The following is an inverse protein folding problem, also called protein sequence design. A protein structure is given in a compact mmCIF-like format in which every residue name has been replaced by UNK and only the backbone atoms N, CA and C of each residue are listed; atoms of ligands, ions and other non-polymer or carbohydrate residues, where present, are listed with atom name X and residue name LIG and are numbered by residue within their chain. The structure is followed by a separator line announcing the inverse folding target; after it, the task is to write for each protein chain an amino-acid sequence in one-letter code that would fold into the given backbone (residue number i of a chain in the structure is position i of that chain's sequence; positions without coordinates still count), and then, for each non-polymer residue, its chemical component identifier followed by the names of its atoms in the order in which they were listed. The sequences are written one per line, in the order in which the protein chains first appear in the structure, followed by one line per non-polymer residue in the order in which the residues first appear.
data_IF_019279027324
#
_entry.id   IF_019279027324
#
_cell.length_a   1.000
_cell.length_b   1.000
_cell.length_c   1.000
_cell.angle_alpha   90.00
_cell.angle_beta   90.00
_cell.angle_gamma   90.00
#
_symmetry.space_group_name_H-M   'P 1'
#
loop_
_entity.id
_entity.type
_entity.pdbx_description
1 polymer ?
#
# COMPACT_ATOMS: atom_id res chain seq x y z
N UNK A 1 -1.46 9.25 4.04
CA UNK A 1 -3.03 9.66 4.10
C UNK A 1 -3.21 11.09 3.84
N UNK A 2 -2.92 11.54 4.57
CA UNK A 2 -3.53 13.01 4.93
C UNK A 2 -3.03 14.19 4.08
N UNK A 3 -1.73 13.87 3.78
CA UNK A 3 -1.10 14.53 2.17
C UNK A 3 -2.06 14.53 1.11
N UNK A 4 -1.98 12.95 0.97
CA UNK A 4 -2.81 12.75 0.12
C UNK A 4 -4.71 13.21 -0.41
N UNK A 5 -5.08 13.44 1.30
CA UNK A 5 -6.47 13.88 0.88
C UNK A 5 -6.04 15.11 0.79
N UNK A 6 -5.77 16.14 1.28
CA UNK A 6 -5.41 17.74 0.83
C UNK A 6 -4.95 17.80 -0.74
N UNK A 7 -4.06 16.97 -1.25
CA UNK A 7 -3.83 16.68 -2.53
C UNK A 7 -4.68 16.60 -4.07
N UNK A 8 -5.71 15.47 -3.22
CA UNK A 8 -6.45 14.62 -3.67
C UNK A 8 -7.71 15.82 -3.65
N UNK A 9 -7.74 16.44 -2.82
CA UNK A 9 -9.15 17.34 -2.63
C UNK A 9 -8.61 19.10 -3.97
N UNK A 10 -7.60 19.37 -3.05
CA UNK A 10 -6.93 20.74 -4.63
C UNK A 10 -6.56 20.05 -5.92
N UNK A 11 -6.34 18.33 -6.46
CA UNK A 11 -6.26 17.99 -7.82
C UNK A 11 -7.56 17.95 -8.43
N UNK A 12 -8.52 17.17 -7.92
CA UNK A 12 -9.33 16.54 -7.93
C UNK A 12 -10.54 17.29 -8.00
N UNK A 13 -11.14 17.77 -6.98
CA UNK A 13 -11.75 18.65 -7.11
C UNK A 13 -11.55 20.29 -7.62
N UNK A 14 -10.79 20.84 -7.51
CA UNK A 14 -10.55 21.93 -7.65
C UNK A 14 -9.86 22.42 -9.25
N UNK A 15 -9.04 21.52 -9.29
CA UNK A 15 -7.74 21.80 -10.64
C UNK A 15 -8.48 21.24 -11.73
N UNK A 16 -8.83 19.70 -11.52
CA UNK A 16 -9.18 18.84 -12.84
C UNK A 16 -10.66 18.40 -12.60
N UNK A 17 -11.61 19.33 -12.04
CA UNK A 17 -13.12 18.81 -11.67
C UNK A 17 -13.72 19.05 -13.06
N UNK A 18 -13.23 19.74 -14.06
CA UNK A 18 -13.92 19.53 -15.49
C UNK A 18 -13.24 18.59 -16.95
N UNK A 19 -12.32 18.51 -16.41
CA UNK A 19 -11.39 17.05 -17.54
C UNK A 19 -11.84 15.70 -16.38
N UNK A 20 -12.65 15.79 -15.34
CA UNK A 20 -12.66 14.46 -15.01
C UNK A 20 -14.39 14.58 -15.21
N UNK A 21 -14.85 12.78 -15.19
CA UNK A 21 -15.79 12.56 -15.42
C UNK A 21 -17.47 12.81 -14.09
N UNK A 22 -18.17 13.71 -14.26
CA UNK A 22 -18.89 14.31 -13.36
C UNK A 22 -19.53 13.73 -12.56
N UNK A 23 -19.17 13.37 -11.18
CA UNK A 23 -20.25 12.38 -10.11
C UNK A 23 -18.91 11.66 -9.88
N UNK A 24 -17.75 11.12 -10.02
CA UNK A 24 -16.68 9.99 -9.71
C UNK A 24 -15.81 10.84 -8.74
N UNK A 25 -15.52 12.25 -8.93
CA UNK A 25 -14.49 12.67 -8.02
C UNK A 25 -14.96 12.14 -6.65
N UNK A 26 -15.52 11.98 -6.02
CA UNK A 26 -15.46 11.55 -4.38
C UNK A 26 -14.32 9.22 -4.41
N UNK A 27 -15.07 9.09 -5.64
CA UNK A 27 -14.68 8.13 -5.75
C UNK A 27 -13.27 8.03 -5.90
N UNK A 28 -12.59 8.74 -6.98
CA UNK A 28 -10.88 8.80 -7.09
C UNK A 28 -10.50 9.22 -5.96
N UNK A 29 -11.07 10.22 -5.20
CA UNK A 29 -10.41 10.88 -3.68
C UNK A 29 -10.03 10.07 -2.89
N UNK A 30 -11.40 8.75 -3.10
CA UNK A 30 -11.19 7.92 -1.91
C UNK A 30 -9.94 6.76 -2.52
N UNK A 31 -10.03 6.53 -3.38
CA UNK A 31 -9.13 5.88 -4.09
C UNK A 31 -7.24 6.05 -3.80
N UNK A 32 -6.72 7.48 -4.39
CA UNK A 32 -6.21 7.84 -3.80
C UNK A 32 -5.95 7.90 -2.13
N UNK A 33 -7.01 8.19 -1.38
CA UNK A 33 -6.50 7.93 0.39
C UNK A 33 -6.22 6.91 0.70
N UNK A 34 -7.02 6.08 0.33
CA UNK A 34 -6.93 4.33 0.35
C UNK A 34 -5.20 3.79 -0.27
N UNK A 35 -5.05 4.15 -1.66
CA UNK A 35 -4.09 3.80 -2.09
C UNK A 35 -2.64 4.51 -0.97
N UNK A 36 -2.61 5.75 -0.61
CA UNK A 36 -1.58 6.49 0.37
C UNK A 36 -2.05 6.09 1.50
N UNK A 37 -3.08 5.44 1.91
CA UNK A 37 -3.17 4.86 3.32
C UNK A 37 -2.79 3.38 3.40
N UNK A 38 -2.42 2.79 2.38
CA UNK A 38 -2.12 1.17 2.66
C UNK A 38 -0.61 1.01 2.83
N UNK A 39 0.15 0.36 3.34
CA UNK A 39 1.40 0.14 3.80
C UNK A 39 1.85 -0.88 2.55
N UNK A 40 2.96 -0.94 2.17
CA UNK A 40 3.62 -1.35 1.01
C UNK A 40 5.04 -1.72 1.72
N UNK A 41 4.87 -3.36 2.11
CA UNK A 41 6.07 -3.92 2.82
C UNK A 41 7.02 -4.94 1.68
N UNK A 42 6.55 -5.70 1.03
CA UNK A 42 7.49 -6.05 -0.03
C UNK A 42 8.16 -4.96 -1.21
N UNK A 43 7.84 -4.70 -1.69
CA UNK A 43 8.38 -3.24 -2.95
C UNK A 43 9.59 -2.68 -2.16
N UNK A 44 9.14 -2.16 -0.70
CA UNK A 44 9.93 -1.15 -0.14
C UNK A 44 11.55 -1.93 -0.01
N UNK A 45 11.53 -3.43 0.53
CA UNK A 45 12.69 -4.05 0.69
C UNK A 45 13.23 -4.61 -0.98
N UNK A 46 12.55 -4.37 -2.05
CA UNK A 46 13.23 -4.68 -3.40
C UNK A 46 13.97 -3.15 -3.58
N UNK A 47 13.15 -2.44 -3.32
CA UNK A 47 14.19 -0.88 -3.93
C UNK A 47 14.82 -0.44 -2.82
N UNK A 48 14.67 -1.17 -1.71
CA UNK A 48 15.69 -0.80 -1.18
C UNK A 48 17.41 -1.69 -1.42
N UNK A 49 17.06 -2.79 -1.91
CA UNK A 49 18.22 -3.58 -2.19
C UNK A 49 18.67 -3.17 -3.60
N UNK A 50 17.72 -2.51 -4.46
CA UNK A 50 18.35 -1.91 -5.65
C UNK A 50 18.90 -0.92 -5.41
N UNK A 51 18.57 0.19 -4.44
CA UNK A 51 19.45 1.64 -4.28
C UNK A 51 20.87 1.41 -3.40
N UNK A 52 20.99 0.21 -2.62
CA UNK A 52 22.10 -0.64 -1.76
C UNK A 52 21.59 0.39 -0.96
N UNK A 53 20.55 0.08 -0.17
CA UNK A 53 19.98 1.13 1.32
C UNK A 53 20.55 -0.33 2.07
N UNK A 54 20.10 0.26 3.82
CA UNK A 54 20.51 -0.53 4.66
C UNK A 54 19.22 -1.43 5.07
N UNK A 55 19.68 -2.75 4.74
CA UNK A 55 18.77 -3.58 4.92
C UNK A 55 17.64 -4.10 6.40
N UNK A 56 18.48 -3.65 7.60
CA UNK A 56 18.27 -3.91 8.96
C UNK A 56 17.16 -2.57 9.72
N UNK A 57 17.74 -1.42 9.00
CA UNK A 57 17.47 -0.14 8.83
C UNK A 57 15.83 -0.14 8.23
N UNK A 58 16.06 -0.52 7.17
CA UNK A 58 14.52 -0.87 6.01
C UNK A 58 13.60 -1.79 7.05
N UNK A 59 13.85 -2.85 7.46
CA UNK A 59 13.55 -3.98 8.08
C UNK A 59 12.98 -3.14 9.46
N UNK A 60 13.69 -2.38 10.10
CA UNK A 60 12.64 -2.00 11.45
C UNK A 60 11.79 -1.29 11.18
N UNK A 61 12.13 0.10 10.08
CA UNK A 61 11.06 1.09 9.74
C UNK A 61 9.82 0.59 8.92
N UNK A 62 9.68 -0.78 8.40
CA UNK A 62 8.81 -1.49 7.53
C UNK A 62 8.02 -2.30 8.90
N UNK A 63 8.57 -2.93 9.37
CA UNK A 63 7.90 -3.39 10.72
C UNK A 63 7.16 -2.64 11.77
N UNK A 64 7.99 -1.43 12.42
CA UNK A 64 7.50 -0.31 12.65
C UNK A 64 5.98 0.13 12.41
N UNK A 65 6.28 0.51 10.87
CA UNK A 65 5.29 0.90 9.54
C UNK A 65 3.71 -0.12 10.31
N UNK A 66 4.08 -1.45 9.58
CA UNK A 66 2.93 -2.13 9.82
C UNK A 66 2.51 -2.40 11.21
N UNK A 67 3.32 -2.92 12.27
CA UNK A 67 2.75 -2.71 13.69
C UNK A 67 1.82 -1.59 13.41
N UNK A 68 2.21 -0.03 13.27
CA UNK A 68 1.67 1.17 13.38
C UNK A 68 0.11 0.48 12.69
N UNK A 69 -0.01 0.32 11.65
CA UNK A 69 -1.11 0.03 10.20
C UNK A 69 -2.12 -0.89 10.90
N UNK A 70 -1.50 -2.16 11.29
CA UNK A 70 -2.44 -3.22 12.37
C UNK A 70 -3.87 -2.46 13.30
N UNK A 71 -3.54 -1.55 13.74
CA UNK A 71 -4.44 -0.75 14.22
C UNK A 71 -5.19 0.45 13.80
N UNK A 72 -3.94 1.15 13.23
CA UNK A 72 -4.38 2.62 12.89
C UNK A 72 -4.67 2.79 11.32
N UNK A 73 -4.94 1.28 10.30
CA UNK A 73 -5.86 1.33 9.26
C UNK A 73 -6.94 1.81 9.24
N UNK A 74 -8.18 0.73 9.73
CA UNK A 74 -9.10 0.98 9.74
C UNK A 74 -9.56 2.24 9.95
N UNK A 75 -9.14 2.77 11.77
CA UNK A 75 -9.68 3.61 12.21
C UNK A 75 -9.55 4.74 11.53
N UNK A 76 -8.51 4.98 10.41
CA UNK A 76 -7.64 6.32 9.48
C UNK A 76 -8.40 6.06 8.43
N UNK A 77 -8.73 5.28 7.53
CA UNK A 77 -9.47 5.09 6.76
C UNK A 77 -11.18 5.62 7.03
N UNK A 78 -11.60 5.16 8.04
CA UNK A 78 -13.05 5.45 8.35
C UNK A 78 -12.99 6.99 8.62
N UNK A 79 -11.85 7.58 9.38
CA UNK A 79 -12.06 9.01 9.65
C UNK A 79 -11.90 9.72 8.07
N UNK A 80 -11.08 9.31 7.26
CA UNK A 80 -10.86 10.14 5.89
C UNK A 80 -11.88 9.48 4.82
N UNK A 81 -12.25 8.55 4.89
CA UNK A 81 -13.93 8.46 4.17
C UNK A 81 -14.68 8.98 4.67
N UNK A 82 -14.94 9.18 6.39
CA UNK A 82 -15.88 9.59 6.44
C UNK A 82 -16.23 10.94 6.31
N UNK A 83 -14.76 11.65 6.35
CA UNK A 83 -14.83 13.57 6.19
C UNK A 83 -15.38 13.52 4.45
N UNK A 84 -15.16 12.40 3.64
CA UNK A 84 -15.40 12.54 1.85
C UNK A 84 -16.81 12.27 1.82
N UNK A 85 -17.81 12.03 3.18
CA UNK A 85 -19.12 12.09 2.77
C UNK A 85 -19.88 10.35 1.67
N UNK A 86 -18.63 9.57 2.37
CA UNK A 86 -18.38 8.18 1.68
C UNK A 86 -19.37 7.04 2.76
N UNK A 87 -19.73 6.52 2.03
CA UNK A 87 -20.21 5.00 3.37
C UNK A 87 -19.61 4.32 3.52
N UNK A 88 -18.82 4.03 4.54
CA UNK A 88 -17.34 3.01 5.32
C UNK A 88 -18.58 1.72 5.44
N UNK A 89 -18.21 0.72 4.46
CA UNK A 89 -18.48 -0.36 4.76
C UNK A 89 -17.61 -1.49 5.92
N UNK A 90 -18.37 -0.94 6.62
CA UNK A 90 -17.12 -1.78 8.41
C UNK A 90 -17.37 -2.64 8.00
N UNK A 91 -18.33 -3.76 8.07
CA UNK A 91 -18.25 -5.25 8.32
C UNK A 91 -17.33 -6.00 6.75
N UNK A 92 -16.87 -5.35 5.94
CA UNK A 92 -16.28 -5.16 4.63
C UNK A 92 -14.80 -5.25 5.37
N UNK A 93 -14.54 -3.63 5.61
CA UNK A 93 -13.08 -3.12 6.31
C UNK A 93 -12.89 -4.25 7.34
N UNK A 94 -13.52 -4.57 8.86
CA UNK A 94 -12.98 -5.52 9.83
C UNK A 94 -12.87 -6.99 8.97
N UNK A 95 -13.60 -8.18 8.45
CA UNK A 95 -13.32 -8.58 7.21
C UNK A 95 -11.88 -9.03 6.67
N UNK A 96 -11.51 -8.00 6.26
CA UNK A 96 -10.54 -7.43 4.66
C UNK A 96 -9.26 -7.59 6.25
N UNK A 97 -9.50 -6.93 7.33
CA UNK A 97 -8.22 -6.48 8.19
C UNK A 97 -8.15 -8.57 8.91
N UNK A 98 -8.96 -8.19 9.24
CA UNK A 98 -8.79 -10.12 9.45
C UNK A 98 -8.37 -11.47 8.48
N UNK A 99 -9.07 -11.23 7.05
CA UNK A 99 -8.75 -11.91 6.46
C UNK A 99 -6.44 -11.45 5.50
N UNK A 100 -6.72 -10.83 5.56
CA UNK A 100 -5.50 -9.91 4.57
C UNK A 100 -4.51 -9.63 5.51
N UNK A 101 -4.72 -9.48 6.97
CA UNK A 101 -3.92 -9.46 7.80
C UNK A 101 -3.64 -9.97 9.42
N UNK A 102 -4.53 -10.06 9.89
CA UNK A 102 -4.90 -11.26 10.99
C UNK A 102 -4.42 -12.70 10.75
N UNK A 103 -4.76 -12.98 9.88
CA UNK A 103 -4.75 -14.89 9.67
C UNK A 103 -3.36 -14.83 9.16
N UNK A 104 -3.16 -14.35 8.04
CA UNK A 104 -1.72 -14.27 7.38
C UNK A 104 -0.29 -14.30 8.36
N UNK A 105 -0.57 -13.39 9.50
CA UNK A 105 0.54 -12.81 10.74
C UNK A 105 0.54 -14.43 11.53
N UNK A 106 -1.12 -15.03 11.97
CA UNK A 106 -1.27 -15.63 13.06
C UNK A 106 -0.34 -17.24 11.91
N UNK A 107 -0.58 -17.26 11.35
CA UNK A 107 0.05 -18.80 10.81
C UNK A 107 1.61 -18.42 10.53
N UNK A 108 1.86 -17.16 9.82
CA UNK A 108 3.64 -17.22 9.79
C UNK A 108 4.22 -17.38 10.96
N UNK A 109 3.60 -16.34 11.77
CA UNK A 109 3.94 -16.69 13.37
C UNK A 109 3.87 -17.99 14.33
N UNK A 110 2.84 -18.86 13.73
CA UNK A 110 2.84 -20.25 14.00
C UNK A 110 4.23 -21.32 13.45
N UNK A 111 3.88 -20.99 12.00
CA UNK A 111 5.21 -21.20 11.30
C UNK A 111 6.48 -21.26 11.65
N UNK A 112 6.71 -20.12 11.85
CA UNK A 112 7.94 -19.62 12.58
C UNK A 112 8.59 -20.29 14.14
N UNK A 113 7.68 -20.16 14.96
CA UNK A 113 7.59 -20.78 16.42
C UNK A 113 8.17 -22.37 15.75
N UNK A 114 7.58 -23.58 15.18
CA UNK A 114 7.55 -24.35 15.09
C UNK A 114 9.08 -25.14 14.43
N UNK A 115 9.39 -23.68 13.30
CA UNK A 115 10.43 -23.95 12.52
C UNK A 115 11.62 -23.56 13.50
N UNK A 116 12.15 -22.55 14.45
CA UNK A 116 12.72 -22.33 15.41
C UNK A 116 13.29 -23.41 16.27
N UNK A 117 11.62 -24.03 16.63
CA UNK A 117 11.89 -25.39 17.42
C UNK A 117 12.89 -26.58 16.93
N UNK A 118 13.56 -25.99 15.58
CA UNK A 118 13.72 -27.43 15.09
C UNK A 118 15.12 -27.17 14.31
N UNK A 119 15.48 -25.59 15.14
CA UNK A 119 16.49 -25.07 14.97
C UNK A 119 17.15 -24.13 14.07
N UNK A 120 18.24 -23.14 14.23
CA UNK A 120 18.12 -21.91 13.28
C UNK A 120 18.60 -22.18 11.42
N UNK A 121 19.32 -23.70 11.57
CA UNK A 121 19.09 -24.26 10.23
C UNK A 121 17.98 -24.57 9.79
N UNK A 122 17.34 -24.86 9.77
CA UNK A 122 15.65 -25.18 9.49
C UNK A 122 15.10 -24.40 8.65
N UNK A 123 15.23 -23.23 9.99
CA UNK A 123 14.43 -21.87 9.35
C UNK A 123 14.99 -21.15 8.60
N UNK A 124 16.33 -21.13 8.74
CA UNK A 124 17.22 -20.71 7.42
C UNK A 124 17.33 -21.41 6.19
N UNK A 125 17.29 -22.92 6.24
CA UNK A 125 16.61 -23.47 4.58
C UNK A 125 15.24 -23.17 4.29
N UNK A 126 14.43 -23.11 5.09
CA UNK A 126 12.39 -22.51 4.87
C UNK A 126 12.48 -21.44 4.22
N UNK A 127 13.25 -20.41 5.08
CA UNK A 127 13.35 -18.96 4.19
C UNK A 127 13.65 -19.08 2.96
N UNK A 128 14.75 -19.04 2.73
CA UNK A 128 15.49 -19.40 1.48
C UNK A 128 14.91 -20.49 0.45
N UNK A 129 13.53 -21.21 0.52
CA UNK A 129 12.77 -22.02 -0.39
C UNK A 129 11.90 -20.92 -1.03
N UNK A 130 11.10 -20.33 0.62
CA UNK A 130 10.21 -19.32 0.20
C UNK A 130 10.13 -18.14 -0.76
N UNK A 131 11.21 -17.57 -0.54
CA UNK A 131 11.88 -16.06 -1.21
C UNK A 131 11.83 -16.24 -2.96
N UNK A 132 11.26 -16.99 -3.63
CA UNK A 132 11.22 -17.15 -5.09
C UNK A 132 9.79 -16.86 -5.58
N UNK A 133 9.44 -17.86 -4.28
CA UNK A 133 7.75 -17.76 -4.02
C UNK A 133 6.98 -16.57 -3.99
N UNK A 134 7.77 -15.94 -3.35
CA UNK A 134 7.05 -14.32 -2.88
C UNK A 134 7.08 -13.34 -4.21
N UNK A 135 8.29 -13.37 -4.76
CA UNK A 135 8.34 -12.98 -5.81
C UNK A 135 7.46 -13.30 -7.33
N UNK A 136 7.36 -14.19 -7.70
CA UNK A 136 6.59 -14.86 -8.25
C UNK A 136 5.32 -14.76 -8.20
N UNK A 137 4.98 -14.64 -6.97
CA UNK A 137 3.17 -14.05 -6.56
C UNK A 137 3.45 -12.82 -6.88
N UNK A 138 4.19 -11.85 -6.44
CA UNK A 138 4.10 -10.38 -6.50
C UNK A 138 3.70 -10.10 -8.29
N UNK A 139 5.00 -11.13 -8.67
CA UNK A 139 5.27 -10.79 -10.45
C UNK A 139 3.70 -11.05 -11.40
N UNK A 140 2.83 -12.33 -10.37
CA UNK A 140 1.86 -12.84 -11.09
C UNK A 140 0.68 -12.13 -10.06
N UNK A 141 0.48 -11.08 -9.20
CA UNK A 141 -0.69 -10.06 -9.15
C UNK A 141 -0.51 -9.18 -9.92
N UNK A 142 1.38 -8.45 -10.23
CA UNK A 142 0.60 -7.44 -11.22
C UNK A 142 0.51 -8.02 -13.09
N UNK A 143 0.41 -9.10 -13.20
CA UNK A 143 0.28 -9.69 -14.79
C UNK A 143 -1.72 -9.64 -14.26
N UNK A 144 -2.01 -9.75 -13.15
CA UNK A 144 -3.19 -10.42 -13.06
C UNK A 144 -3.93 -8.89 -12.98
N UNK A 145 -3.56 -8.07 -12.40
CA UNK A 145 -4.00 -6.44 -12.51
C UNK A 145 -3.96 -5.86 -13.88
N UNK A 146 -2.86 -6.01 -14.63
CA UNK A 146 -3.11 -5.47 -15.74
C UNK A 146 -3.66 -5.86 -16.79
N UNK A 147 -4.02 -7.58 -16.39
CA UNK A 147 -5.16 -8.31 -17.45
C UNK A 147 -6.70 -7.72 -17.11
N UNK A 148 -6.81 -7.53 -15.52
CA UNK A 148 -8.18 -7.95 -15.28
C UNK A 148 -8.48 -6.34 -15.81
N UNK A 149 -7.28 -4.98 -15.64
CA UNK A 149 -8.12 -3.64 -15.55
C UNK A 149 -7.43 -2.75 -17.20
N UNK A 150 -6.96 -3.98 -17.61
CA UNK A 150 -6.76 -3.68 -19.39
C UNK A 150 -7.79 -2.58 -20.06
N UNK A 151 -8.89 -3.48 -19.73
CA UNK A 151 -10.01 -2.41 -20.83
C UNK A 151 -10.17 -0.77 -20.11
N UNK A 152 -10.20 -0.59 -18.76
CA UNK A 152 -9.83 -0.40 -18.22
C UNK A 152 -9.16 1.26 -18.18
N UNK A 153 -7.56 1.02 -18.23
CA UNK A 153 -6.53 1.59 -18.78
C UNK A 153 -6.59 2.12 -20.13
N UNK A 154 -7.52 1.56 -21.64
CA UNK A 154 -7.68 1.79 -22.36
C UNK A 154 -8.07 2.77 -22.48
N UNK A 155 -9.24 2.65 -21.93
CA UNK A 155 -10.66 3.37 -22.01
C UNK A 155 -10.72 4.94 -21.31
N UNK A 156 -9.70 5.27 -20.33
CA UNK A 156 -9.90 6.44 -19.43
C UNK A 156 -8.02 6.72 -19.50
N UNK A 157 -7.12 7.20 -20.56
CA UNK A 157 -5.78 7.21 -20.26
C UNK A 157 -5.68 8.56 -19.47
N UNK A 158 -6.34 9.43 -20.20
CA UNK A 158 -6.21 10.79 -19.65
C UNK A 158 -6.76 11.21 -17.97
N UNK A 159 -7.93 10.55 -17.43
CA UNK A 159 -8.04 10.31 -15.90
C UNK A 159 -7.06 9.78 -15.53
N UNK A 160 -6.26 8.34 -15.67
CA UNK A 160 -5.22 8.19 -15.25
C UNK A 160 -3.81 8.95 -15.14
N UNK A 161 -3.94 9.96 -16.06
CA UNK A 161 -2.67 10.84 -16.23
C UNK A 161 -3.05 11.71 -15.35
N UNK A 162 -4.15 12.26 -15.09
CA UNK A 162 -4.61 13.06 -13.82
C UNK A 162 -4.68 12.70 -12.91
N UNK A 163 -4.52 11.60 -12.41
CA UNK A 163 -4.40 11.00 -11.02
C UNK A 163 -3.16 10.85 -10.76
N UNK A 164 -2.40 10.63 -12.01
CA UNK A 164 -0.64 10.32 -11.92
C UNK A 164 0.01 11.36 -11.22
N UNK A 165 -0.45 12.97 -11.25
CA UNK A 165 0.02 13.87 -10.88
C UNK A 165 0.20 14.16 -9.58
N UNK A 166 -0.78 14.25 -8.65
CA UNK A 166 -1.27 14.33 -7.31
C UNK A 166 -0.39 12.62 -6.70
N UNK A 167 -0.02 11.59 -6.95
CA UNK A 167 0.57 11.06 -6.29
C UNK A 167 1.91 11.06 -6.34
N UNK A 168 2.27 11.39 -8.00
CA UNK A 168 3.85 11.65 -8.22
C UNK A 168 4.54 12.85 -7.23
N UNK A 169 3.60 13.92 -6.80
CA UNK A 169 3.87 15.31 -6.39
C UNK A 169 4.43 14.44 -4.60
N UNK A 170 2.84 13.88 -4.41
CA UNK A 170 2.88 13.26 -3.36
C UNK A 170 4.62 12.45 -2.57
N UNK A 171 4.56 11.37 -3.55
CA UNK A 171 6.23 10.60 -3.30
C UNK A 171 7.04 11.06 -3.23
N UNK A 172 7.34 12.24 -4.58
CA UNK A 172 8.65 12.73 -4.59
C UNK A 172 8.63 13.69 -3.41
N UNK A 173 7.88 14.46 -2.73
CA UNK A 173 7.91 15.40 -1.91
C UNK A 173 7.89 14.39 -0.35
N UNK A 174 7.31 13.13 0.00
CA UNK A 174 7.28 12.48 0.66
C UNK A 174 9.05 12.22 0.84
N UNK A 175 8.96 11.50 -0.30
CA UNK A 175 10.90 10.84 -0.22
C UNK A 175 11.63 11.99 -0.21
N UNK A 176 11.67 13.01 -0.56
CA UNK A 176 12.45 14.17 -0.69
C UNK A 176 12.93 14.68 0.71
N UNK A 177 11.89 15.00 1.21
CA UNK A 177 11.52 14.95 3.07
C UNK A 177 12.01 14.33 3.70
N UNK A 178 11.89 12.96 3.87
CA UNK A 178 12.61 12.17 4.25
C UNK A 178 13.75 11.48 4.12
N UNK A 179 14.61 12.03 3.01
CA UNK A 179 15.62 11.78 2.18
C UNK A 179 16.67 13.46 3.26
N UNK A 180 15.69 14.48 3.36
CA UNK A 180 16.84 15.30 3.77
C UNK A 180 16.38 15.35 5.56
N UNK A 181 15.94 14.48 5.81
CA UNK A 181 15.01 14.65 7.26
C UNK A 181 16.74 13.48 8.19
N UNK A 182 16.93 12.29 6.98
CA UNK A 182 17.81 11.46 7.58
C UNK A 182 18.91 12.25 7.11
N UNK A 183 19.44 13.37 6.73
CA UNK A 183 21.35 13.47 6.03
C UNK A 183 21.59 14.42 7.30
#
# INVERSE_FOLDING_TARGET
PFSMALLGWVFIRHLFADWLPAGQHDSYIAGLILLAAAPCTAMVFVWSNLSKGEPTFTLTQVALNDLIMVFAFAPLVALLLGVAAIHVPWDTLLLSVVLYIIVPLAIAQAWRSRLLRRGAAAYEASIRGVAPWSLTALLAMLVLLFAFQGDAILAQPLVIALLAVPILIQVFFNSGLAYWLNR
#
